data_IF_535526097088
#
_entry.id   IF_535526097088
#
_cell.length_a   1.000
_cell.length_b   1.000
_cell.length_c   1.000
_cell.angle_alpha   90.00
_cell.angle_beta   90.00
_cell.angle_gamma   90.00
#
_symmetry.space_group_name_H-M   'P 1'
#
loop_
_entity.id
_entity.type
_entity.pdbx_description
1 polymer ?
#
# COMPACT_ATOMS: atom_id res chain seq x y z
N UNK A 1 -4.83 -62.65 -0.11
CA UNK A 1 -5.52 -61.61 0.33
C UNK A 1 -4.48 -60.72 0.88
N UNK A 2 -5.28 -59.17 0.42
CA UNK A 2 -4.74 -58.06 0.74
C UNK A 2 -3.84 -57.65 1.64
N UNK A 3 -2.72 -57.50 1.65
CA UNK A 3 -1.89 -57.03 2.92
C UNK A 3 -1.78 -55.90 3.23
N UNK A 4 -2.93 -55.03 3.81
CA UNK A 4 -2.65 -53.59 3.88
C UNK A 4 -1.39 -53.23 4.73
N UNK A 5 -0.53 -52.46 3.93
CA UNK A 5 1.21 -52.14 4.88
C UNK A 5 0.74 -51.11 5.15
N UNK A 6 0.61 -50.81 6.90
CA UNK A 6 0.79 -49.77 7.17
C UNK A 6 2.23 -48.43 6.81
N UNK A 7 1.62 -47.49 7.50
CA UNK A 7 2.47 -46.42 7.38
C UNK A 7 4.00 -46.85 8.51
N UNK A 8 4.94 -46.67 7.92
CA UNK A 8 5.88 -46.61 9.13
C UNK A 8 6.41 -45.48 9.53
N UNK A 9 6.26 -45.63 11.58
CA UNK A 9 6.35 -44.32 12.12
C UNK A 9 7.89 -43.02 11.64
N UNK A 10 8.19 -43.24 11.05
CA UNK A 10 9.60 -42.50 10.26
C UNK A 10 9.07 -41.90 8.89
N UNK A 11 8.16 -42.34 8.04
CA UNK A 11 7.29 -41.85 7.01
C UNK A 11 6.06 -41.06 7.62
N UNK A 12 5.71 -41.25 8.43
CA UNK A 12 4.71 -40.38 9.33
C UNK A 12 5.33 -39.23 10.41
N UNK A 13 6.34 -39.39 10.82
CA UNK A 13 7.29 -38.30 10.99
C UNK A 13 8.06 -37.36 9.84
N UNK A 14 8.36 -37.97 8.93
CA UNK A 14 8.62 -37.23 7.79
C UNK A 14 7.86 -36.33 7.20
N UNK A 15 6.63 -37.15 6.85
CA UNK A 15 5.47 -36.12 6.14
C UNK A 15 5.14 -35.24 7.49
N UNK A 16 4.92 -35.60 8.86
CA UNK A 16 4.48 -34.20 9.57
C UNK A 16 5.39 -33.35 9.44
N UNK A 17 6.77 -33.52 9.74
CA UNK A 17 7.30 -32.41 9.50
C UNK A 17 7.67 -31.98 8.07
N UNK A 18 7.60 -32.64 7.24
CA UNK A 18 7.30 -31.78 5.95
C UNK A 18 6.03 -31.15 6.07
N UNK A 19 4.64 -31.59 6.11
CA UNK A 19 3.53 -30.81 6.10
C UNK A 19 3.63 -29.50 7.02
N UNK A 20 4.34 -29.53 8.27
CA UNK A 20 4.59 -28.68 9.53
C UNK A 20 5.57 -27.25 8.50
N UNK A 21 7.02 -27.95 8.29
CA UNK A 21 7.56 -27.03 7.81
C UNK A 21 6.86 -25.93 6.30
N UNK A 22 5.85 -26.96 5.44
CA UNK A 22 5.15 -26.09 4.60
C UNK A 22 4.08 -25.35 5.20
N UNK A 23 3.60 -25.55 6.39
CA UNK A 23 2.69 -24.84 7.04
C UNK A 23 2.97 -23.66 7.19
N UNK A 24 4.01 -23.66 7.62
CA UNK A 24 4.98 -22.41 8.64
C UNK A 24 5.18 -21.32 7.31
N UNK A 25 6.04 -21.82 6.18
CA UNK A 25 6.37 -21.40 5.35
C UNK A 25 5.27 -20.70 4.27
N UNK A 26 4.19 -21.55 3.97
CA UNK A 26 2.91 -20.51 3.91
C UNK A 26 2.62 -19.44 4.87
N UNK A 27 1.99 -19.85 5.70
CA UNK A 27 1.94 -18.60 6.94
C UNK A 27 2.81 -17.43 6.82
N UNK A 28 4.26 -17.44 7.21
CA UNK A 28 5.31 -16.55 6.71
C UNK A 28 4.92 -16.03 4.97
N UNK A 29 4.97 -16.35 4.40
CA UNK A 29 4.87 -15.87 2.51
C UNK A 29 2.98 -14.83 2.65
N UNK A 30 1.80 -15.76 3.32
CA UNK A 30 0.78 -15.00 4.00
C UNK A 30 0.81 -13.61 4.24
N UNK A 31 1.67 -13.64 5.34
CA UNK A 31 2.09 -12.52 6.32
C UNK A 31 2.90 -11.39 5.65
N UNK A 32 3.58 -11.56 4.60
CA UNK A 32 4.54 -10.92 3.87
C UNK A 32 3.58 -9.59 2.75
N UNK A 33 2.64 -11.18 1.76
CA UNK A 33 2.21 -10.04 0.68
C UNK A 33 1.03 -9.40 1.40
N UNK A 34 0.56 -9.98 2.55
CA UNK A 34 -0.64 -9.01 3.02
C UNK A 34 0.03 -7.75 3.50
N UNK A 35 1.43 -7.76 4.08
CA UNK A 35 2.07 -6.22 4.19
C UNK A 35 2.29 -5.73 3.05
N UNK A 36 2.39 -6.56 1.77
CA UNK A 36 2.64 -5.69 0.79
C UNK A 36 1.71 -5.02 -0.05
N UNK A 37 0.69 -5.80 0.30
CA UNK A 37 -1.03 -5.38 -0.67
C UNK A 37 -1.32 -3.47 0.03
N UNK A 38 -1.21 -4.08 1.64
CA UNK A 38 -1.87 -3.16 2.10
C UNK A 38 -0.39 -1.54 1.67
N UNK A 39 0.61 -1.86 1.75
CA UNK A 39 1.19 -0.99 1.08
C UNK A 39 0.35 -0.80 -0.28
N UNK A 40 0.72 -1.32 -1.35
CA UNK A 40 0.00 -0.97 -2.58
C UNK A 40 -1.31 -0.08 -2.40
N UNK A 41 -1.96 -0.71 -1.96
CA UNK A 41 -3.62 0.11 -1.79
C UNK A 41 -3.31 1.52 -1.20
N UNK A 42 -2.36 1.65 0.31
CA UNK A 42 -2.64 3.12 0.73
C UNK A 42 -1.51 3.93 -0.47
N UNK A 43 -1.06 3.39 -1.23
CA UNK A 43 -0.36 3.51 -2.20
C UNK A 43 -1.16 4.40 -3.38
N UNK A 44 -1.61 3.35 -3.67
CA UNK A 44 -2.63 3.97 -4.41
C UNK A 44 -4.30 5.05 -4.31
N UNK A 45 -4.48 4.82 -3.00
CA UNK A 45 -5.16 5.77 -2.60
C UNK A 45 -4.50 7.49 -1.98
N UNK A 46 -3.34 7.11 -2.08
CA UNK A 46 -2.40 8.53 -2.14
C UNK A 46 -2.64 9.01 -3.53
N UNK A 47 -2.40 8.82 -4.45
CA UNK A 47 -2.65 8.87 -6.02
C UNK A 47 -3.55 9.46 -6.24
N UNK A 48 -4.21 8.65 -5.93
CA UNK A 48 -6.01 9.14 -6.48
C UNK A 48 -5.91 10.70 -5.80
N UNK A 49 -5.52 10.76 -4.07
CA UNK A 49 -6.15 12.33 -3.41
C UNK A 49 -5.17 13.05 -4.31
N UNK A 50 -3.79 12.84 -4.53
CA UNK A 50 -2.97 13.90 -5.20
C UNK A 50 -3.86 14.21 -6.50
N UNK A 51 -4.49 13.37 -7.55
CA UNK A 51 -4.77 13.56 -8.67
C UNK A 51 -5.95 14.42 -8.38
N UNK A 52 -7.13 14.10 -7.36
CA UNK A 52 -8.16 14.61 -6.97
C UNK A 52 -7.77 16.49 -6.74
N UNK A 53 -6.80 16.45 -6.05
CA UNK A 53 -6.82 17.63 -5.09
C UNK A 53 -5.78 18.39 -6.52
N UNK A 54 -5.29 17.73 -7.48
CA UNK A 54 -4.68 18.30 -8.86
C UNK A 54 -5.57 19.25 -9.67
N UNK A 55 -6.39 18.38 -9.70
CA UNK A 55 -8.00 18.74 -10.37
C UNK A 55 -8.52 19.87 -9.92
N UNK A 56 -8.75 19.64 -8.81
CA UNK A 56 -9.76 21.21 -7.75
C UNK A 56 -8.58 22.51 -7.93
N UNK A 57 -7.41 22.18 -8.65
CA UNK A 57 -6.68 22.84 -8.16
C UNK A 57 -6.78 23.37 -9.66
N UNK A 58 -6.90 22.78 -10.86
CA UNK A 58 -6.69 23.66 -12.05
C UNK A 58 -8.31 24.12 -12.26
N UNK A 59 -9.19 23.55 -11.90
CA UNK A 59 -10.57 23.66 -11.82
C UNK A 59 -11.20 25.25 -11.57
N UNK A 60 -9.70 25.89 -10.56
CA UNK A 60 -10.26 26.62 -9.38
C UNK A 60 -11.45 26.81 -8.74
N UNK A 61 -11.91 25.51 -8.77
CA UNK A 61 -12.57 25.30 -7.01
C UNK A 61 -12.26 25.64 -5.55
N UNK A 62 -12.65 26.69 -5.35
CA UNK A 62 -11.99 27.53 -4.17
C UNK A 62 -11.93 26.46 -2.84
N UNK A 63 -11.96 25.02 -2.79
CA UNK A 63 -12.54 24.50 -1.99
C UNK A 63 -11.21 23.27 -2.14
N UNK A 64 -10.19 23.02 -1.86
CA UNK A 64 -9.37 21.85 -1.15
C UNK A 64 -10.11 20.98 -0.65
N UNK A 65 -10.13 19.88 -1.38
CA UNK A 65 -10.58 18.24 -0.85
C UNK A 65 -10.56 18.35 0.49
N UNK A 66 -11.29 17.71 1.70
CA UNK A 66 -10.81 17.26 2.69
C UNK A 66 -10.50 16.27 2.45
N UNK A 67 -9.37 15.76 2.75
CA UNK A 67 -8.49 14.40 2.70
C UNK A 67 -8.70 13.94 3.94
N UNK A 68 -9.42 12.12 4.25
CA UNK A 68 -9.61 11.52 4.97
C UNK A 68 -8.57 11.39 5.62
N UNK A 69 -8.67 11.20 7.25
CA UNK A 69 -7.56 10.16 8.07
C UNK A 69 -7.13 9.14 7.65
N UNK A 70 -6.08 8.67 7.47
CA UNK A 70 -4.34 8.76 8.43
C UNK A 70 -3.81 10.00 7.34
N UNK A 71 -4.18 10.65 6.10
CA UNK A 71 -3.50 11.54 5.23
C UNK A 71 -3.21 13.03 5.93
N UNK A 72 -2.61 13.45 5.06
CA UNK A 72 -2.21 14.86 6.12
C UNK A 72 -2.02 15.70 4.55
N UNK A 73 -2.18 16.35 4.43
CA UNK A 73 -2.14 17.65 3.10
C UNK A 73 -1.69 18.79 3.80
N UNK A 74 -0.25 18.87 2.79
CA UNK A 74 0.18 19.78 3.18
C UNK A 74 0.75 20.58 1.83
N UNK A 75 -0.39 21.20 1.04
CA UNK A 75 -0.14 22.36 -0.24
C UNK A 75 0.72 23.50 0.12
N UNK A 76 2.12 23.41 -0.38
CA UNK A 76 2.85 24.88 -0.61
C UNK A 76 2.69 25.49 -1.91
N UNK A 77 2.14 26.65 -1.82
CA UNK A 77 2.26 27.86 -2.65
C UNK A 77 3.63 28.27 -3.17
N UNK A 78 4.39 28.29 -4.33
CA UNK A 78 5.47 28.98 -4.67
C UNK A 78 5.13 29.63 -6.04
N UNK A 79 6.02 30.78 -6.14
CA UNK A 79 6.01 31.52 -7.14
C UNK A 79 5.18 30.91 -8.61
N UNK A 80 6.07 30.16 -9.00
CA UNK A 80 5.68 29.57 -10.22
C UNK A 80 5.12 27.82 -10.29
N UNK A 81 5.13 26.86 -8.88
CA UNK A 81 4.83 26.10 -8.63
C UNK A 81 3.97 25.95 -7.23
N UNK A 82 2.75 25.08 -7.73
CA UNK A 82 2.12 24.59 -6.67
C UNK A 82 2.57 23.23 -6.04
N UNK A 83 2.98 22.64 -4.58
CA UNK A 83 3.91 21.91 -4.30
C UNK A 83 2.97 21.42 -3.42
N UNK A 84 2.33 19.97 -3.76
CA UNK A 84 0.94 19.01 -3.31
C UNK A 84 1.93 17.95 -2.57
N UNK A 85 1.70 17.58 -1.40
CA UNK A 85 2.31 16.70 -0.64
C UNK A 85 1.59 15.88 0.12
N UNK A 86 1.09 14.93 0.14
CA UNK A 86 0.91 14.03 0.92
C UNK A 86 1.43 13.37 1.65
N UNK A 87 1.32 12.96 3.34
CA UNK A 87 2.13 12.61 4.13
C UNK A 87 1.17 11.68 4.84
N UNK A 88 2.44 10.70 5.17
CA UNK A 88 1.03 9.86 5.97
C UNK A 88 1.55 10.10 8.06
N UNK A 89 0.21 9.76 8.02
CA UNK A 89 0.49 10.01 10.02
C UNK A 89 1.58 9.00 10.46
N UNK A 90 1.37 7.64 10.54
CA UNK A 90 2.36 6.69 10.49
C UNK A 90 3.22 6.36 9.92
N UNK A 91 3.73 6.99 8.42
CA UNK A 91 4.78 6.22 7.49
C UNK A 91 5.63 7.69 7.47
N UNK A 92 7.27 7.94 7.49
CA UNK A 92 7.73 8.71 6.78
C UNK A 92 8.08 8.65 5.34
N UNK A 93 6.71 7.78 4.41
CA UNK A 93 6.82 7.45 3.33
C UNK A 93 6.00 9.38 2.69
N UNK A 94 6.01 9.87 2.31
CA UNK A 94 5.89 11.20 1.34
C UNK A 94 5.10 10.69 0.04
N UNK A 95 4.45 11.31 -0.43
CA UNK A 95 4.54 11.53 -2.61
C UNK A 95 4.30 13.25 -2.20
N UNK A 96 5.10 13.74 -2.99
CA UNK A 96 5.00 15.22 -3.62
C UNK A 96 5.09 15.48 -5.17
N UNK A 97 4.01 15.99 -5.15
CA UNK A 97 3.93 16.51 -6.78
C UNK A 97 4.46 18.09 -7.30
N UNK A 98 4.80 18.62 -8.05
CA UNK A 98 5.01 19.85 -8.02
C UNK A 98 4.44 20.09 -9.47
N UNK A 99 3.22 21.06 -9.37
CA UNK A 99 2.36 21.73 -10.22
C UNK A 99 3.04 22.79 -10.82
N UNK A 100 3.28 22.80 -12.08
CA UNK A 100 3.65 24.07 -12.72
C UNK A 100 2.10 25.24 -12.63
N UNK A 101 2.23 26.50 -12.30
CA UNK A 101 1.13 27.04 -12.47
C UNK A 101 1.18 27.53 -13.48
N UNK A 102 0.29 26.98 -15.29
CA UNK A 102 -0.09 27.62 -16.06
C UNK A 102 -0.75 29.05 -15.56
N UNK A 103 -0.02 30.11 -16.36
CA UNK A 103 -0.33 31.65 -16.24
C UNK A 103 -2.04 32.14 -16.38
N UNK A 104 -2.59 32.82 -15.33
CA UNK A 104 -3.75 33.26 -15.45
C UNK A 104 -3.32 34.51 -16.80
N UNK A 105 -3.72 34.09 -18.22
CA UNK A 105 -3.74 34.96 -19.29
C UNK A 105 -5.02 35.42 -19.52
#
# INVERSE_FOLDING_TARGET
>A
MKHLKGFSLIEVLVSLMLVTTIALALLQQHWNIRQFINQLIAHAEVLQIIDRVTESLYGQMNKIPSVPSPYLLKVRNETDYLIVRVEWFNRSESITRKIRKRGVA
#
